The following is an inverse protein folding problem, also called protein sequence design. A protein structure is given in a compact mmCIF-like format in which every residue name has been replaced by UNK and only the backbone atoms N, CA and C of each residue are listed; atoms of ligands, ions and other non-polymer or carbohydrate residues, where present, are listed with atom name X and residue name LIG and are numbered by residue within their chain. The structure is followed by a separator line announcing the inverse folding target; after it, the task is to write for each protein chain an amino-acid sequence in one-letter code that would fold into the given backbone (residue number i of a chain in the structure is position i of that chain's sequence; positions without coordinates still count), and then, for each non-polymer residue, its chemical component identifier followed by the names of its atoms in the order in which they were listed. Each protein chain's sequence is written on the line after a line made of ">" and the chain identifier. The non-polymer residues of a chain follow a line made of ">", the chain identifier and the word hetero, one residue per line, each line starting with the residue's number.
data_IF_466373344810
#
_entry.id   IF_466373344810
#
_cell.length_a   1.000
_cell.length_b   1.000
_cell.length_c   1.000
_cell.angle_alpha   90.00
_cell.angle_beta   90.00
_cell.angle_gamma   90.00
#
_symmetry.space_group_name_H-M   'P 1'
#
loop_
_entity.id
_entity.type
_entity.pdbx_description
1 polymer ?
#
# COMPACT_ATOMS: atom_id res chain seq x y z
N UNK A 1 -4.32 14.37 28.03
CA UNK A 1 -3.98 14.96 27.54
C UNK A 1 -2.35 16.06 27.60
N UNK A 2 -2.29 16.55 28.42
CA UNK A 2 -1.18 16.93 28.95
C UNK A 2 -0.33 16.24 29.04
N UNK A 3 -0.07 15.06 29.63
CA UNK A 3 0.85 14.30 29.41
C UNK A 3 1.16 13.24 28.67
N UNK A 4 0.89 13.43 27.14
CA UNK A 4 0.64 12.99 26.04
C UNK A 4 1.53 14.04 25.14
N UNK A 5 0.86 15.35 25.40
CA UNK A 5 2.06 16.59 24.40
C UNK A 5 3.11 16.63 25.49
N UNK A 6 3.77 16.55 26.50
CA UNK A 6 4.75 16.88 27.03
C UNK A 6 5.62 15.47 26.22
N UNK A 7 5.21 14.31 26.19
CA UNK A 7 5.57 13.16 25.77
C UNK A 7 6.25 13.56 24.28
N UNK A 8 5.20 13.99 23.41
CA UNK A 8 5.61 14.03 22.23
C UNK A 8 6.75 15.07 21.89
N UNK A 9 6.66 16.16 22.65
CA UNK A 9 7.45 17.61 22.78
C UNK A 9 9.21 16.80 23.41
N UNK A 10 8.82 15.93 24.36
CA UNK A 10 10.43 15.31 24.68
C UNK A 10 10.92 14.61 23.96
N UNK A 11 10.40 13.34 22.73
CA UNK A 11 10.31 12.93 21.84
C UNK A 11 11.37 13.65 20.77
N UNK A 12 10.77 14.87 20.59
CA UNK A 12 11.19 15.57 19.34
C UNK A 12 12.20 16.42 20.02
N UNK A 13 12.74 17.17 21.06
CA UNK A 13 14.13 17.13 21.91
C UNK A 13 15.00 16.66 21.78
N UNK A 14 14.61 15.32 21.87
CA UNK A 14 15.91 14.48 22.03
C UNK A 14 15.94 13.52 20.40
N UNK A 15 15.21 13.81 19.81
CA UNK A 15 15.41 13.24 18.61
C UNK A 15 16.33 14.51 17.50
N UNK A 16 16.07 15.83 18.06
CA UNK A 16 16.96 17.07 17.43
C UNK A 16 18.08 16.71 18.15
N UNK A 17 18.53 16.36 19.33
CA UNK A 17 19.78 15.85 20.19
C UNK A 17 20.52 15.20 19.61
N UNK A 18 20.13 13.54 19.59
CA UNK A 18 20.67 12.59 18.60
C UNK A 18 21.11 13.41 17.39
N UNK A 19 20.56 13.57 16.77
CA UNK A 19 20.65 14.25 14.94
C UNK A 19 21.91 15.99 15.26
N UNK A 20 22.35 16.23 16.81
CA UNK A 20 23.22 17.52 16.58
C UNK A 20 24.44 16.74 17.12
N UNK A 21 24.15 15.82 18.21
CA UNK A 21 25.10 15.22 18.88
C UNK A 21 26.26 14.21 18.58
N UNK A 22 26.46 13.82 17.17
CA UNK A 22 27.02 13.01 16.41
C UNK A 22 27.55 12.69 15.14
N UNK A 23 28.24 12.81 14.89
CA UNK A 23 29.07 13.34 13.57
C UNK A 23 29.06 11.67 12.66
N UNK A 24 28.83 10.87 13.64
CA UNK A 24 28.71 9.21 13.20
C UNK A 24 27.43 8.92 13.12
N UNK A 25 26.82 8.92 11.62
CA UNK A 25 25.65 8.32 11.28
C UNK A 25 25.29 6.80 11.82
N UNK A 26 25.64 6.09 11.83
CA UNK A 26 25.80 4.81 12.40
C UNK A 26 25.26 4.88 13.97
N UNK A 27 25.99 5.74 14.67
CA UNK A 27 25.49 5.89 15.92
C UNK A 27 24.52 6.75 15.99
N UNK A 28 23.74 7.37 15.22
CA UNK A 28 22.80 8.62 15.07
C UNK A 28 21.47 7.33 15.24
N UNK A 29 22.04 6.13 14.75
CA UNK A 29 20.81 4.89 13.77
C UNK A 29 20.69 4.73 15.83
N UNK A 30 21.91 3.89 16.03
CA UNK A 30 21.82 2.87 17.34
C UNK A 30 21.21 3.76 18.44
N UNK A 31 20.97 5.25 18.35
CA UNK A 31 20.57 6.34 19.38
C UNK A 31 19.05 6.22 19.11
N UNK A 32 18.86 6.55 17.55
CA UNK A 32 17.18 6.78 17.37
C UNK A 32 16.76 5.63 18.21
N UNK A 33 17.04 4.44 17.60
CA UNK A 33 16.27 2.86 18.03
C UNK A 33 16.58 2.85 19.24
N UNK A 34 17.24 3.20 20.34
CA UNK A 34 17.71 3.14 21.80
C UNK A 34 16.14 4.10 22.03
N UNK A 35 16.36 4.85 21.56
CA UNK A 35 14.74 5.71 21.88
C UNK A 35 13.42 5.50 21.76
N UNK A 36 13.68 4.60 20.43
CA UNK A 36 12.11 3.81 19.93
C UNK A 36 11.91 2.80 20.52
N UNK A 37 12.77 1.53 21.37
CA UNK A 37 13.07 0.80 22.17
C UNK A 37 12.66 1.53 23.53
N UNK A 38 13.15 2.06 24.07
CA UNK A 38 13.12 2.69 25.76
C UNK A 38 11.51 3.34 25.42
N UNK A 39 10.90 3.72 24.48
CA UNK A 39 9.82 4.25 24.12
C UNK A 39 8.51 3.22 23.89
N UNK A 40 8.96 2.39 23.18
CA UNK A 40 8.20 0.90 23.08
C UNK A 40 7.21 0.37 23.91
N UNK A 41 7.75 0.60 25.38
CA UNK A 41 6.47 -0.24 26.46
C UNK A 41 5.55 1.04 26.93
N UNK A 42 5.76 2.35 26.70
CA UNK A 42 4.85 3.34 26.32
C UNK A 42 4.11 2.98 25.00
N UNK A 43 4.37 2.21 24.11
CA UNK A 43 3.67 2.05 22.76
C UNK A 43 2.61 0.41 23.24
N UNK A 44 2.35 0.16 24.10
CA UNK A 44 1.64 -1.02 24.48
C UNK A 44 1.06 -1.07 25.42
N UNK A 45 -0.68 -1.38 25.72
CA UNK A 45 -1.44 -2.46 24.96
C UNK A 45 -2.14 -1.59 24.11
N UNK A 46 -1.65 -3.08 22.78
CA UNK A 46 -2.52 -2.69 21.70
C UNK A 46 -4.27 -2.82 21.67
N UNK A 47 -4.40 -1.74 21.74
CA UNK A 47 -5.87 -1.39 20.59
C UNK A 47 -6.88 -0.56 20.91
N UNK A 48 -6.46 0.66 22.22
CA UNK A 48 -7.11 1.57 22.44
C UNK A 48 -6.12 2.87 22.52
N UNK A 49 -4.69 2.95 23.00
CA UNK A 49 -3.85 4.03 22.69
C UNK A 49 -2.42 4.38 21.81
N UNK A 50 -2.80 2.98 20.93
CA UNK A 50 -2.03 3.31 19.79
C UNK A 50 -1.57 4.57 19.02
N UNK A 51 -2.93 5.23 18.67
CA UNK A 51 -3.29 6.33 18.57
C UNK A 51 -3.01 7.55 18.92
N UNK A 52 -2.92 8.21 20.16
CA UNK A 52 -2.52 8.48 20.99
C UNK A 52 -0.78 8.96 20.98
N UNK A 53 -0.18 7.54 20.47
CA UNK A 53 1.01 7.68 20.27
C UNK A 53 1.69 7.97 18.99
N UNK A 54 0.96 7.44 17.95
CA UNK A 54 1.42 7.39 16.48
C UNK A 54 2.03 8.94 15.94
N UNK A 55 1.95 10.03 17.01
CA UNK A 55 2.61 10.98 16.36
C UNK A 55 3.94 10.97 16.57
N UNK A 56 4.44 10.47 18.25
CA UNK A 56 5.73 9.91 17.88
C UNK A 56 6.26 9.06 17.39
N UNK A 57 5.63 7.66 17.12
CA UNK A 57 5.90 6.71 16.34
C UNK A 57 6.58 7.59 15.17
N UNK A 58 5.85 8.17 14.21
CA UNK A 58 5.96 9.05 12.84
C UNK A 58 7.15 10.13 13.29
N UNK A 59 7.59 10.54 14.12
CA UNK A 59 8.80 11.16 14.49
C UNK A 59 9.78 10.67 14.38
N UNK A 60 10.26 9.46 15.06
CA UNK A 60 10.95 8.25 15.12
C UNK A 60 11.55 8.11 14.07
N UNK A 61 10.30 7.45 13.47
CA UNK A 61 10.24 6.84 12.15
C UNK A 61 10.74 7.54 10.78
N UNK A 62 10.21 8.96 10.64
CA UNK A 62 10.89 9.92 9.96
C UNK A 62 12.30 10.62 10.25
N UNK A 63 12.93 10.62 11.54
CA UNK A 63 14.00 10.67 11.80
C UNK A 63 15.33 9.91 11.15
N UNK A 64 14.39 8.05 11.12
CA UNK A 64 15.34 7.17 10.93
C UNK A 64 15.61 7.14 9.45
N UNK A 65 14.50 7.61 9.05
CA UNK A 65 14.43 7.52 7.17
C UNK A 65 15.50 8.59 6.64
N UNK A 66 15.49 9.61 7.33
CA UNK A 66 16.38 11.08 7.15
C UNK A 66 18.02 10.30 7.54
N UNK A 67 18.16 9.83 8.82
CA UNK A 67 19.70 9.24 8.93
C UNK A 67 19.62 8.35 7.85
N UNK A 68 19.08 7.41 7.41
CA UNK A 68 18.95 6.13 6.20
C UNK A 68 19.92 7.12 4.82
N UNK A 69 18.99 7.74 4.63
CA UNK A 69 19.35 8.74 3.16
C UNK A 69 20.73 9.47 3.25
N UNK A 70 21.21 9.96 4.49
CA UNK A 70 21.91 10.21 4.56
C UNK A 70 23.40 9.88 4.78
N UNK A 71 23.11 8.58 5.72
CA UNK A 71 24.43 7.58 5.67
C UNK A 71 24.66 6.97 4.07
N UNK A 72 23.79 6.48 3.17
CA UNK A 72 23.43 6.48 1.77
C UNK A 72 23.97 7.46 1.16
N UNK A 73 24.03 8.72 1.28
CA UNK A 73 24.40 9.15 0.41
C UNK A 73 26.39 10.02 0.87
N UNK A 74 26.42 9.73 2.30
CA UNK A 74 27.69 10.16 2.59
C UNK A 74 28.72 9.25 1.94
N UNK A 75 28.33 7.73 2.05
CA UNK A 75 28.63 6.47 2.38
C UNK A 75 29.20 6.08 1.52
N UNK A 76 28.65 5.98 0.54
CA UNK A 76 28.71 5.31 -1.21
C UNK A 76 29.92 5.52 -1.97
N UNK A 77 30.74 6.04 -0.88
CA UNK A 77 32.20 6.11 -2.01
C UNK A 77 33.43 5.42 -1.59
N UNK A 78 33.46 4.52 -0.98
CA UNK A 78 34.32 3.82 -0.95
C UNK A 78 33.96 2.21 -0.54
N UNK A 79 34.57 0.96 -0.74
CA UNK A 79 33.97 -0.49 -0.28
C UNK A 79 33.73 -1.23 1.10
N UNK A 80 34.66 0.04 1.87
CA UNK A 80 34.73 -0.50 3.03
C UNK A 80 33.17 -0.22 3.87
N UNK A 81 33.08 1.38 3.69
CA UNK A 81 32.05 2.10 4.00
C UNK A 81 30.77 1.09 3.31
N UNK A 82 30.53 0.78 2.13
CA UNK A 82 29.09 0.09 1.64
C UNK A 82 29.37 -1.08 2.20
N UNK A 83 30.07 -2.12 2.58
CA UNK A 83 30.15 -3.46 3.60
C UNK A 83 29.45 -3.29 4.65
N UNK A 84 29.92 -2.10 5.71
CA UNK A 84 29.44 -1.96 6.73
C UNK A 84 27.84 -0.97 6.90
N UNK A 85 27.73 -0.39 5.89
CA UNK A 85 26.37 -0.50 5.72
C UNK A 85 25.00 -1.13 5.31
N UNK A 86 25.87 -2.62 4.39
CA UNK A 86 25.12 -3.41 4.23
C UNK A 86 24.70 -4.82 5.37
N UNK A 87 25.91 -4.79 6.06
CA UNK A 87 25.97 -5.67 7.30
C UNK A 87 24.86 -4.78 8.03
N UNK A 88 25.14 -3.69 8.75
CA UNK A 88 24.00 -2.67 9.33
C UNK A 88 22.33 -2.37 9.31
N UNK A 89 21.99 -3.06 7.49
CA UNK A 89 20.89 -3.24 7.01
C UNK A 89 20.26 -4.53 6.67
N UNK A 90 21.23 -5.78 6.49
CA UNK A 90 21.06 -6.76 7.15
C UNK A 90 20.84 -7.72 8.38
N UNK A 91 21.15 -7.00 9.34
CA UNK A 91 21.18 -7.28 10.69
C UNK A 91 21.15 -5.87 11.84
N UNK A 92 20.43 -4.70 11.63
CA UNK A 92 20.20 -3.66 12.13
C UNK A 92 20.24 -4.02 14.00
N UNK A 93 19.34 -4.94 14.38
CA UNK A 93 19.12 -5.70 15.67
C UNK A 93 18.27 -6.92 15.55
N UNK A 94 19.05 -8.15 16.64
CA UNK A 94 18.70 -8.83 16.37
C UNK A 94 17.04 -9.50 16.66
N UNK A 95 16.17 -8.54 16.36
CA UNK A 95 14.79 -8.47 16.27
C UNK A 95 13.96 -7.61 15.47
N UNK A 96 15.19 -6.92 14.42
CA UNK A 96 14.60 -6.37 13.33
C UNK A 96 14.45 -6.62 12.12
N UNK A 97 13.77 -6.84 11.40
CA UNK A 97 13.17 -7.61 9.92
C UNK A 97 14.48 -6.73 9.35
N UNK A 98 15.29 -7.23 8.40
CA UNK A 98 16.32 -6.47 7.02
C UNK A 98 15.87 -6.00 6.75
N UNK A 99 16.52 -4.72 6.01
CA UNK A 99 15.49 -3.51 5.34
C UNK A 99 16.19 -3.49 3.48
N UNK A 100 16.13 -4.45 3.19
CA UNK A 100 16.39 -4.59 1.66
C UNK A 100 16.08 -3.60 0.52
N UNK A 101 14.82 -2.60 0.93
CA UNK A 101 15.06 -1.46 0.38
C UNK A 101 16.24 -0.38 0.21
N UNK A 102 16.98 -0.40 1.55
CA UNK A 102 18.12 0.25 1.86
C UNK A 102 19.07 -0.14 1.37
N UNK A 103 19.25 -1.35 1.79
CA UNK A 103 20.37 -2.06 0.31
C UNK A 103 20.67 -1.61 -0.89
N UNK A 104 19.18 -1.99 -1.46
CA UNK A 104 19.08 -1.39 -3.10
C UNK A 104 20.04 -0.51 -3.20
N UNK A 105 19.24 0.78 -2.02
CA UNK A 105 19.43 2.41 -2.43
C UNK A 105 20.64 2.47 -2.16
N UNK A 106 21.94 1.42 -2.15
CA UNK A 106 23.03 1.84 -2.22
C UNK A 106 23.70 0.90 -3.60
N UNK A 107 22.82 0.73 -4.75
CA UNK A 107 23.01 0.62 -5.86
C UNK A 107 23.96 -0.74 -6.52
N UNK A 108 25.07 -1.00 -5.60
CA UNK A 108 26.62 -1.73 -6.01
C UNK A 108 25.78 -3.12 -6.35
N UNK A 109 26.60 -3.71 -7.12
CA UNK A 109 26.29 -4.97 -7.84
C UNK A 109 26.00 -6.23 -6.58
N UNK A 110 26.51 -6.19 -5.12
CA UNK A 110 26.51 -6.94 -4.19
C UNK A 110 25.69 -6.84 -3.38
N UNK A 111 24.72 -5.72 -3.24
CA UNK A 111 23.43 -5.45 -2.51
C UNK A 111 22.35 -5.56 -3.47
N UNK A 112 22.78 -5.45 -4.67
CA UNK A 112 21.62 -5.83 -5.86
C UNK A 112 21.53 -7.10 -5.69
N UNK A 113 22.45 -8.39 -5.93
CA UNK A 113 22.20 -9.71 -5.70
C UNK A 113 21.73 -10.12 -4.06
N UNK A 114 21.75 -9.25 -3.15
CA UNK A 114 21.39 -9.45 -1.75
C UNK A 114 19.72 -9.10 -2.15
N UNK A 115 19.46 -8.17 -2.64
CA UNK A 115 17.65 -8.19 -2.31
C UNK A 115 17.51 -9.19 -3.74
N UNK A 116 17.69 -9.13 -4.95
CA UNK A 116 17.67 -10.50 -5.65
C UNK A 116 17.41 -11.88 -5.09
N UNK A 117 18.32 -12.09 -4.34
CA UNK A 117 18.25 -13.71 -3.49
C UNK A 117 17.51 -13.51 -1.97
N UNK A 118 17.06 -12.27 -1.89
CA UNK A 118 16.04 -12.39 -0.89
C UNK A 118 14.56 -12.51 -1.26
N UNK A 119 14.64 -11.41 -2.43
CA UNK A 119 13.20 -11.90 -3.30
C UNK A 119 13.41 -13.26 -3.83
N UNK A 120 14.12 -14.40 -3.94
CA UNK A 120 13.79 -15.17 -4.35
C UNK A 120 13.35 -16.47 -3.12
N UNK A 121 14.27 -15.79 -1.90
CA UNK A 121 13.47 -16.54 -0.67
C UNK A 121 12.11 -16.62 -0.54
N UNK A 122 11.59 -15.54 -0.68
CA UNK A 122 10.19 -15.04 -0.35
C UNK A 122 9.13 -15.75 -1.55
N UNK A 123 9.61 -15.99 -2.78
CA UNK A 123 8.88 -16.84 -3.50
C UNK A 123 8.72 -18.33 -2.87
N UNK A 124 9.72 -18.68 -2.15
CA UNK A 124 9.67 -20.26 -1.61
C UNK A 124 8.66 -20.05 -0.24
N UNK A 125 8.29 -19.52 0.17
CA UNK A 125 7.50 -18.76 1.11
C UNK A 125 5.77 -19.48 1.37
N UNK A 126 5.62 -20.06 2.33
CA UNK A 126 4.16 -21.06 2.19
C UNK A 126 2.94 -19.80 2.63
N UNK A 127 1.71 -20.24 2.57
CA UNK A 127 0.96 -18.91 2.57
C UNK A 127 0.45 -18.42 3.74
N UNK A 128 1.02 -18.76 4.60
CA UNK A 128 0.46 -18.62 6.20
C UNK A 128 2.29 -17.87 6.97
N UNK A 129 3.24 -17.80 5.87
CA UNK A 129 4.39 -17.32 6.08
C UNK A 129 4.45 -15.68 6.27
N UNK A 130 5.12 -14.91 7.00
CA UNK A 130 5.25 -13.60 6.86
C UNK A 130 6.08 -13.51 5.55
N UNK A 131 5.50 -12.11 4.92
CA UNK A 131 6.06 -11.75 3.87
C UNK A 131 7.19 -10.68 4.26
N UNK A 132 8.53 -10.64 3.30
CA UNK A 132 9.38 -9.33 3.69
C UNK A 132 8.98 -8.32 2.79
N UNK A 133 8.09 -7.39 2.97
CA UNK A 133 7.84 -6.88 1.81
C UNK A 133 8.91 -5.15 1.20
N UNK A 134 10.29 -5.50 2.13
CA UNK A 134 11.20 -4.57 1.66
C UNK A 134 11.89 -5.02 0.81
N UNK A 135 12.10 -6.15 0.60
CA UNK A 135 12.88 -6.98 -1.19
C UNK A 135 12.20 -6.21 -1.80
N UNK A 136 10.59 -6.20 -1.99
CA UNK A 136 10.18 -6.04 -3.10
C UNK A 136 10.52 -4.62 -3.77
N UNK A 137 10.09 -3.83 -2.41
CA UNK A 137 9.97 -2.67 -2.13
C UNK A 137 12.13 -2.25 -2.80
N UNK A 138 12.59 -2.94 -2.57
CA UNK A 138 14.21 -3.03 -3.28
C UNK A 138 14.15 -2.95 -4.57
N UNK A 139 13.16 -4.03 -5.02
CA UNK A 139 13.65 -3.98 -6.79
C UNK A 139 12.83 -2.63 -7.01
N UNK A 140 12.01 -1.81 -6.54
CA UNK A 140 11.60 -0.64 -7.26
C UNK A 140 12.61 0.37 -7.09
N UNK A 141 13.55 0.10 -5.99
CA UNK A 141 14.71 1.57 -6.23
C UNK A 141 15.71 0.92 -7.43
N UNK A 142 16.23 -0.64 -7.15
CA UNK A 142 17.09 -1.11 -8.09
C UNK A 142 16.74 -0.49 -9.35
N UNK A 143 15.12 -0.26 -9.92
CA UNK A 143 15.09 -0.38 -11.14
C UNK A 143 15.52 1.11 -11.98
N UNK A 144 15.48 1.78 -10.83
CA UNK A 144 16.38 3.08 -11.47
C UNK A 144 17.89 2.95 -12.17
N UNK A 145 18.51 1.90 -11.73
CA UNK A 145 19.76 1.85 -12.40
C UNK A 145 19.58 0.42 -13.75
N UNK A 146 19.94 1.17 -14.97
CA UNK A 146 19.66 0.32 -16.02
C UNK A 146 20.13 -0.79 -16.02
N UNK A 147 21.22 -1.28 -15.48
CA UNK A 147 22.14 -2.53 -15.32
C UNK A 147 21.10 -3.75 -14.90
N UNK A 148 20.29 -3.47 -13.98
CA UNK A 148 19.27 -4.07 -13.64
C UNK A 148 17.68 -4.37 -13.97
N UNK A 149 17.10 -3.29 -14.56
CA UNK A 149 15.90 -3.00 -15.26
C UNK A 149 15.45 -4.30 -15.95
N UNK A 150 16.27 -5.32 -17.15
CA UNK A 150 15.72 -6.58 -17.38
C UNK A 150 15.38 -7.66 -16.53
N UNK A 151 16.47 -7.70 -15.26
CA UNK A 151 16.18 -8.87 -14.80
C UNK A 151 15.34 -8.36 -13.54
N UNK A 152 14.67 -7.23 -13.28
CA UNK A 152 13.51 -7.03 -12.59
C UNK A 152 12.36 -6.99 -13.18
N UNK A 153 12.27 -6.39 -14.32
CA UNK A 153 10.88 -6.76 -15.29
C UNK A 153 10.84 -8.63 -15.42
N UNK A 154 11.91 -8.96 -15.42
CA UNK A 154 11.70 -10.67 -16.09
C UNK A 154 11.46 -11.47 -14.31
N UNK A 155 11.40 -10.85 -13.25
CA UNK A 155 11.05 -10.95 -11.98
C UNK A 155 9.58 -10.75 -11.51
N UNK A 156 9.37 -9.62 -11.80
CA UNK A 156 7.84 -9.35 -11.98
C UNK A 156 7.10 -9.98 -12.64
N UNK A 157 7.06 -10.00 -14.04
CA UNK A 157 6.48 -11.31 -14.73
C UNK A 157 6.39 -12.49 -15.23
N UNK A 158 7.45 -13.55 -14.54
CA UNK A 158 7.36 -14.58 -14.36
C UNK A 158 6.87 -14.55 -12.50
N UNK A 159 6.96 -13.74 -11.43
CA UNK A 159 6.85 -13.71 -10.24
C UNK A 159 5.56 -14.29 -9.85
N UNK A 160 4.72 -14.75 -10.82
CA UNK A 160 3.29 -14.90 -10.60
C UNK A 160 3.06 -16.69 -10.81
N UNK A 161 3.62 -17.06 -11.90
CA UNK A 161 3.95 -18.45 -12.19
C UNK A 161 4.55 -19.48 -11.26
N UNK A 162 5.75 -18.47 -10.66
CA UNK A 162 7.06 -18.92 -9.65
C UNK A 162 6.26 -19.47 -8.18
N UNK A 163 5.68 -18.44 -7.81
CA UNK A 163 4.75 -18.52 -6.33
C UNK A 163 3.46 -19.63 -6.58
N UNK A 164 3.14 -19.73 -7.47
CA UNK A 164 2.01 -20.57 -8.04
C UNK A 164 2.55 -22.24 -8.07
N UNK A 165 4.12 -22.73 -8.81
CA UNK A 165 4.53 -23.45 -8.95
C UNK A 165 5.29 -23.77 -7.76
N UNK A 166 5.87 -23.01 -6.62
CA UNK A 166 6.08 -23.11 -5.17
C UNK A 166 5.51 -23.54 -4.24
N UNK A 167 3.79 -23.40 -4.51
CA UNK A 167 2.94 -23.78 -3.56
C UNK A 167 2.18 -24.60 -3.71
N UNK A 168 3.22 -25.87 -5.26
CA UNK A 168 2.40 -26.94 -5.51
C UNK A 168 0.50 -26.78 -5.23
N UNK A 169 0.33 -27.93 -5.08
CA UNK A 169 -1.16 -28.46 -4.17
C UNK A 169 -1.63 -27.27 -3.19
N UNK A 170 -0.66 -26.73 -1.79
CA UNK A 170 -1.41 -26.17 -1.13
C UNK A 170 -1.85 -24.62 -1.37
N UNK A 171 -2.17 -23.50 -0.68
CA UNK A 171 -2.25 -22.41 -0.49
C UNK A 171 -1.02 -21.30 -1.26
N UNK A 172 -1.85 -21.02 -1.71
CA UNK A 172 -0.35 -19.79 -2.69
C UNK A 172 -0.41 -18.65 -1.60
N UNK A 173 0.69 -17.78 -1.36
CA UNK A 173 0.84 -16.50 -0.70
C UNK A 173 0.19 -15.24 -1.31
N UNK A 174 -0.32 -14.92 -0.81
CA UNK A 174 -1.58 -13.82 -1.54
C UNK A 174 -0.94 -12.24 -1.53
N UNK A 175 0.11 -11.81 -0.51
CA UNK A 175 0.43 -11.10 0.40
C UNK A 175 1.77 -10.69 -1.25
N UNK A 176 2.81 -11.68 -1.44
CA UNK A 176 3.27 -11.91 -2.75
C UNK A 176 2.42 -11.35 -3.42
N UNK A 177 1.23 -11.93 -4.58
CA UNK A 177 0.34 -11.49 -5.50
C UNK A 177 0.44 -9.96 -5.81
N UNK A 178 0.24 -9.90 -4.34
CA UNK A 178 -0.21 -8.33 -4.22
C UNK A 178 1.28 -7.53 -4.90
N UNK A 179 2.15 -7.79 -3.75
CA UNK A 179 3.45 -6.85 -4.61
C UNK A 179 3.79 -6.97 -5.41
N UNK A 180 3.63 -8.50 -6.50
CA UNK A 180 3.93 -8.33 -8.02
C UNK A 180 2.92 -7.45 -8.84
N UNK A 181 1.68 -7.57 -8.12
CA UNK A 181 0.79 -6.68 -9.38
C UNK A 181 1.01 -5.60 -8.89
N UNK A 182 1.04 -4.69 -7.54
CA UNK A 182 1.67 -3.58 -7.49
C UNK A 182 2.82 -2.50 -7.86
N UNK A 183 3.97 -3.71 -8.47
CA UNK A 183 5.39 -3.44 -8.88
C UNK A 183 5.17 -3.25 -10.13
N UNK A 184 4.69 -4.27 -10.94
CA UNK A 184 3.98 -4.02 -12.43
C UNK A 184 3.63 -2.39 -12.52
N UNK A 185 2.19 -2.14 -11.58
CA UNK A 185 2.02 -0.31 -11.67
C UNK A 185 3.08 0.43 -11.39
N UNK A 186 3.90 -0.06 -10.81
CA UNK A 186 4.92 0.89 -10.30
C UNK A 186 5.90 1.67 -10.98
N UNK A 187 6.16 -0.03 -11.61
CA UNK A 187 7.20 0.39 -12.81
C UNK A 187 7.01 0.70 -14.08
N UNK A 188 5.75 0.55 -14.55
CA UNK A 188 4.73 1.32 -15.51
C UNK A 188 4.88 0.06 -16.73
N UNK A 189 5.29 -0.63 -16.05
CA UNK A 189 5.44 -1.83 -17.00
C UNK A 189 3.95 -2.54 -18.04
N UNK A 190 3.66 -1.85 -18.68
CA UNK A 190 2.32 -1.91 -19.37
C UNK A 190 1.91 -3.42 -20.43
N UNK A 191 3.47 -4.29 -20.46
CA UNK A 191 3.67 -5.47 -21.17
C UNK A 191 3.34 -6.41 -19.94
N UNK A 192 3.31 -6.32 -18.98
CA UNK A 192 3.01 -6.98 -17.64
C UNK A 192 1.61 -7.28 -17.63
N UNK A 193 0.45 -6.54 -18.31
CA UNK A 193 -0.58 -6.86 -17.96
C UNK A 193 -1.84 -8.28 -18.44
N UNK A 194 -0.80 -8.58 -19.48
CA UNK A 194 -1.20 -10.38 -19.35
C UNK A 194 -1.38 -11.04 -18.19
N UNK A 195 -0.58 -11.00 -17.91
CA UNK A 195 0.34 -11.96 -16.82
C UNK A 195 -0.45 -11.04 -15.42
N UNK A 196 -0.29 -10.09 -14.73
CA UNK A 196 -1.21 -9.50 -14.13
C UNK A 196 -3.11 -10.41 -14.22
N UNK A 197 -3.13 -10.25 -15.44
CA UNK A 197 -4.58 -10.96 -15.92
C UNK A 197 -4.58 -12.54 -15.85
N UNK A 198 -3.45 -13.04 -16.09
CA UNK A 198 -3.99 -14.74 -15.71
C UNK A 198 -3.67 -14.63 -13.73
N UNK A 199 -2.95 -13.78 -13.07
CA UNK A 199 -2.62 -13.84 -12.06
C UNK A 199 -4.15 -13.50 -11.64
N UNK A 200 -5.02 -12.46 -11.87
CA UNK A 200 -6.17 -12.33 -11.53
C UNK A 200 -7.36 -13.62 -11.63
N UNK A 201 -7.32 -13.91 -12.88
CA UNK A 201 -8.25 -15.41 -12.74
C UNK A 201 -7.72 -16.22 -12.29
N UNK A 202 -6.85 -16.72 -11.53
CA UNK A 202 -5.83 -17.64 -10.81
C UNK A 202 -6.45 -17.37 -9.95
N UNK A 203 -6.53 -16.21 -9.11
CA UNK A 203 -6.57 -15.56 -7.86
C UNK A 203 -8.11 -15.55 -7.86
N UNK A 204 -8.56 -15.07 -8.30
CA UNK A 204 -10.29 -15.07 -8.52
C UNK A 204 -11.20 -16.47 -8.58
N UNK A 205 -10.52 -17.36 -8.56
CA UNK A 205 -11.31 -18.79 -8.60
C UNK A 205 -11.76 -19.03 -7.42
N UNK A 206 -12.98 -18.94 -7.12
CA UNK A 206 -14.09 -19.38 -6.04
C UNK A 206 -13.66 -20.50 -5.27
N UNK A 207 -13.14 -21.37 -5.59
CA UNK A 207 -12.33 -22.54 -4.76
C UNK A 207 -11.20 -21.91 -4.02
N UNK A 208 -10.66 -20.56 -4.37
CA UNK A 208 -9.50 -19.93 -3.80
C UNK A 208 -10.04 -19.40 -2.11
N UNK A 209 -9.07 -19.32 -1.44
CA UNK A 209 -9.08 -18.67 0.15
C UNK A 209 -9.07 -17.41 0.22
N UNK A 210 -9.94 -16.78 0.77
CA UNK A 210 -10.89 -15.60 1.07
C UNK A 210 -9.60 -14.58 1.00
N UNK A 211 -8.55 -14.74 1.19
CA UNK A 211 -7.37 -13.32 1.13
C UNK A 211 -6.71 -13.42 -0.16
N UNK A 212 -6.51 -14.09 -0.92
CA UNK A 212 -6.28 -14.36 -2.51
C UNK A 212 -7.66 -13.94 -3.12
N UNK A 213 -8.44 -14.27 -3.05
CA UNK A 213 -9.48 -13.46 -3.41
C UNK A 213 -9.83 -11.66 -3.61
N UNK A 214 -9.72 -11.33 -2.15
CA UNK A 214 -9.17 -10.06 -1.77
C UNK A 214 -7.99 -9.51 -2.69
N UNK A 215 -7.26 -10.55 -2.87
CA UNK A 215 -5.89 -9.67 -2.92
C UNK A 215 -6.31 -9.63 -5.37
N UNK A 216 -7.28 -10.50 -5.89
CA UNK A 216 -7.64 -10.70 -6.84
C UNK A 216 -8.48 -9.55 -6.89
N UNK A 217 -8.96 -8.71 -6.58
CA UNK A 217 -10.05 -7.91 -6.99
C UNK A 217 -9.02 -6.52 -7.30
N UNK A 218 -7.56 -6.14 -6.27
CA UNK A 218 -6.45 -5.56 -6.23
C UNK A 218 -5.83 -5.74 -7.62
N UNK A 219 -5.65 -7.13 -8.14
CA UNK A 219 -5.24 -7.12 -9.33
C UNK A 219 -5.72 -6.64 -10.90
N UNK A 220 -7.47 -6.57 -10.29
CA UNK A 220 -8.40 -5.94 -11.89
C UNK A 220 -8.04 -4.42 -11.50
N UNK A 221 -7.81 -3.91 -10.28
CA UNK A 221 -8.00 -2.48 -10.30
C UNK A 221 -6.32 -1.85 -11.36
N UNK A 222 -5.24 -2.68 -10.54
CA UNK A 222 -3.79 -2.81 -11.31
C UNK A 222 -3.99 -2.51 -13.31
N UNK A 223 -4.72 -3.89 -13.44
CA UNK A 223 -4.79 -3.82 -15.02
C UNK A 223 -5.80 -2.44 -15.47
N UNK A 224 -5.73 -1.79 -14.63
CA UNK A 224 -6.99 -0.14 -15.20
C UNK A 224 -5.63 0.58 -15.54
N UNK A 225 -4.75 0.72 -14.64
CA UNK A 225 -3.18 1.51 -14.82
C UNK A 225 -2.31 0.52 -15.95
N UNK A 226 -2.46 -0.78 -16.39
CA UNK A 226 -1.11 -1.33 -17.19
C UNK A 226 -1.84 -1.20 -18.30
N UNK A 227 -2.88 -0.15 -19.04
CA UNK A 227 -3.82 -0.11 -20.35
C UNK A 227 -3.87 -1.32 -20.91
N UNK A 228 -4.57 -2.45 -19.92
CA UNK A 228 -5.05 -3.71 -20.39
C UNK A 228 -6.09 -3.64 -21.77
N UNK A 229 -6.17 -4.61 -22.84
CA UNK A 229 -6.88 -3.73 -23.80
C UNK A 229 -7.37 -5.47 -24.20
N UNK A 230 -7.72 -6.54 -23.00
CA UNK A 230 -7.82 -8.11 -23.30
C UNK A 230 -9.20 -7.94 -22.81
N UNK A 231 -9.98 -9.37 -22.79
CA UNK A 231 -10.97 -9.59 -21.99
C UNK A 231 -11.69 -9.03 -20.98
N UNK A 232 -12.69 -8.72 -20.54
CA UNK A 232 -12.78 -8.18 -18.97
C UNK A 232 -13.79 -9.28 -18.29
N UNK A 233 -14.58 -10.29 -19.47
CA UNK A 233 -15.73 -11.41 -19.06
C UNK A 233 -15.02 -12.31 -17.54
N UNK A 234 -13.64 -12.35 -17.51
CA UNK A 234 -13.71 -13.22 -16.11
C UNK A 234 -13.49 -12.37 -14.78
N UNK A 235 -13.52 -10.79 -14.76
CA UNK A 235 -13.84 -9.57 -13.95
C UNK A 235 -15.47 -9.48 -13.77
N UNK A 236 -15.79 -9.52 -14.93
CA UNK A 236 -17.26 -9.33 -14.90
C UNK A 236 -18.11 -10.58 -14.31
N UNK A 237 -17.41 -12.28 -14.08
CA UNK A 237 -18.05 -12.83 -13.74
C UNK A 237 -17.35 -13.24 -12.19
N UNK A 238 -16.38 -12.59 -11.69
CA UNK A 238 -15.69 -12.76 -10.76
C UNK A 238 -16.95 -11.68 -9.79
N UNK A 239 -17.38 -10.16 -10.65
CA UNK A 239 -18.22 -9.52 -9.46
C UNK A 239 -19.77 -9.92 -9.40
N UNK A 240 -19.72 -10.93 -10.60
CA UNK A 240 -21.60 -11.23 -10.33
C UNK A 240 -21.60 -12.65 -9.61
N UNK A 241 -20.39 -13.19 -9.02
CA UNK A 241 -20.17 -14.17 -8.09
C UNK A 241 -20.12 -13.71 -6.85
N UNK A 242 -19.07 -13.02 -6.00
CA UNK A 242 -19.29 -12.34 -4.93
C UNK A 242 -19.99 -11.35 -4.47
N UNK A 243 -20.63 -10.48 -5.62
CA UNK A 243 -21.79 -9.61 -5.15
C UNK A 243 -23.41 -10.32 -4.81
N UNK A 244 -22.85 -11.47 -4.84
CA UNK A 244 -24.28 -12.02 -4.41
C UNK A 244 -24.56 -12.14 -2.32
N UNK A 245 -22.63 -12.23 -2.00
CA UNK A 245 -22.78 -12.35 -0.79
C UNK A 245 -22.09 -10.91 0.26
N UNK A 246 -21.44 -10.68 -1.23
CA UNK A 246 -20.31 -9.14 -0.35
C UNK A 246 -20.46 -8.18 -0.96
N UNK A 247 -21.58 -7.60 -2.03
CA UNK A 247 -22.34 -6.88 -3.01
C UNK A 247 -21.53 -5.37 -2.81
N UNK A 248 -21.43 -4.95 -1.64
CA UNK A 248 -21.09 -3.64 -1.17
C UNK A 248 -19.41 -3.55 -0.26
N UNK A 249 -19.04 -4.67 0.06
CA UNK A 249 -17.57 -4.63 0.43
C UNK A 249 -16.73 -4.57 -0.59
N UNK A 250 -15.60 -3.99 0.06
CA UNK A 250 -14.41 -3.04 -0.46
C UNK A 250 -13.64 -3.55 -1.94
N UNK A 251 -13.74 -5.15 -1.79
CA UNK A 251 -13.04 -6.26 -2.64
C UNK A 251 -14.08 -6.25 -3.89
N UNK A 252 -15.34 -6.57 -3.78
CA UNK A 252 -15.61 -6.09 -4.44
C UNK A 252 -16.32 -4.98 -5.76
N UNK A 253 -16.66 -4.23 -4.90
CA UNK A 253 -16.81 -2.83 -5.32
C UNK A 253 -15.10 -2.29 -5.97
N UNK A 254 -14.18 -2.51 -5.66
CA UNK A 254 -12.68 -2.57 -6.15
C UNK A 254 -12.51 -3.42 -7.34
N UNK A 255 -13.30 -4.81 -7.79
CA UNK A 255 -13.28 -5.47 -9.14
C UNK A 255 -14.58 -4.81 -10.00
N UNK A 256 -16.00 -3.90 -9.17
CA UNK A 256 -16.38 -3.59 -9.89
C UNK A 256 -16.01 -2.24 -10.54
N UNK A 257 -15.16 -1.22 -10.02
CA UNK A 257 -14.24 -0.26 -10.21
C UNK A 257 -13.67 -0.55 -11.60
N UNK A 258 -13.26 -1.85 -11.78
CA UNK A 258 -11.81 -2.27 -12.53
C UNK A 258 -13.06 -2.43 -14.41
N UNK A 259 -14.31 -3.37 -13.64
CA UNK A 259 -15.21 -3.37 -14.95
C UNK A 259 -16.12 -2.29 -15.31
N UNK A 260 -16.25 -1.72 -14.66
CA UNK A 260 -17.05 -0.22 -15.06
C UNK A 260 -15.68 0.87 -15.46
N UNK A 261 -14.35 0.70 -15.35
CA UNK A 261 -13.59 1.28 -15.88
C UNK A 261 -13.23 1.08 -17.18
N UNK A 262 -13.12 -0.03 -17.68
CA UNK A 262 -13.29 -0.67 -18.58
C UNK A 262 -14.50 -0.49 -19.72
N UNK A 263 -15.46 -1.14 -19.23
CA UNK A 263 -16.49 -0.69 -20.04
C UNK A 263 -17.12 0.74 -20.24
N UNK A 264 -16.24 1.62 -19.69
CA UNK A 264 -16.86 3.05 -19.36
C UNK A 264 -18.06 3.27 -19.00
N UNK A 265 -18.81 2.40 -17.76
CA UNK A 265 -20.16 1.82 -17.88
C UNK A 265 -20.76 3.24 -16.21
N UNK A 266 -20.82 4.41 -16.85
CA UNK A 266 -20.79 5.56 -15.68
C UNK A 266 -22.27 5.45 -15.50
N UNK A 267 -23.45 4.71 -15.71
CA UNK A 267 -24.67 4.45 -15.50
C UNK A 267 -24.94 3.13 -14.69
N UNK A 268 -24.29 2.00 -14.30
CA UNK A 268 -24.20 1.20 -12.94
C UNK A 268 -23.81 1.79 -11.78
N UNK A 269 -22.28 2.70 -12.29
CA UNK A 269 -21.63 3.62 -10.70
C UNK A 269 -22.72 4.55 -10.60
N UNK A 270 -23.63 5.28 -11.22
CA UNK A 270 -24.72 6.39 -10.61
C UNK A 270 -25.88 5.72 -9.97
N UNK A 271 -26.03 4.47 -10.28
CA UNK A 271 -27.38 3.92 -10.04
C UNK A 271 -26.73 3.31 -8.57
N UNK A 272 -25.62 2.81 -8.79
CA UNK A 272 -24.65 2.27 -7.71
C UNK A 272 -24.35 3.90 -6.26
N UNK A 273 -24.16 4.21 -6.58
CA UNK A 273 -23.95 5.82 -5.63
C UNK A 273 -25.33 6.25 -5.29
N UNK A 274 -26.36 6.81 -6.10
CA UNK A 274 -27.32 7.11 -5.76
C UNK A 274 -28.51 5.97 -5.27
N UNK A 275 -28.25 4.90 -4.80
CA UNK A 275 -29.04 3.87 -3.92
C UNK A 275 -28.74 4.41 -2.46
N UNK A 276 -29.94 4.46 -1.73
CA UNK A 276 -30.04 5.47 -0.56
C UNK A 276 -29.50 3.93 0.39
N UNK A 277 -29.49 2.98 0.23
CA UNK A 277 -28.81 1.19 1.07
C UNK A 277 -27.72 1.10 1.10
N UNK A 278 -26.96 1.74 -0.14
CA UNK A 278 -25.37 1.48 -0.11
C UNK A 278 -24.70 2.32 0.94
N UNK A 279 -24.02 1.70 2.05
CA UNK A 279 -23.51 2.64 2.51
C UNK A 279 -22.10 2.18 2.88
N UNK A 280 -21.23 1.30 2.02
CA UNK A 280 -20.19 1.23 2.11
C UNK A 280 -19.17 1.13 0.89
N UNK A 281 -17.99 0.99 0.61
CA UNK A 281 -17.29 1.80 -0.16
C UNK A 281 -17.42 2.56 -1.02
N UNK A 282 -18.43 3.77 -1.07
CA UNK A 282 -18.75 4.88 -1.65
C UNK A 282 -18.02 5.55 -2.17
N UNK A 283 -16.57 5.90 -1.59
CA UNK A 283 -15.44 6.14 -1.99
C UNK A 283 -15.10 5.99 -3.57
N UNK A 284 -14.99 4.45 -3.74
CA UNK A 284 -14.52 3.47 -4.75
C UNK A 284 -14.93 4.04 -5.55
N UNK A 285 -16.20 3.66 -5.71
CA UNK A 285 -17.38 4.79 -7.13
C UNK A 285 -17.42 6.00 -7.22
N UNK A 286 -17.05 6.50 -6.28
CA UNK A 286 -16.70 8.19 -6.39
C UNK A 286 -15.80 8.49 -7.14
N UNK A 287 -14.64 7.63 -6.66
CA UNK A 287 -13.36 8.02 -7.34
C UNK A 287 -13.74 7.43 -9.35
N UNK A 288 -14.36 6.72 -9.30
CA UNK A 288 -14.15 5.72 -10.43
C UNK A 288 -15.24 6.99 -11.49
N UNK A 289 -16.21 7.42 -10.77
CA UNK A 289 -16.99 8.40 -11.43
C UNK A 289 -16.62 9.70 -11.32
N UNK A 290 -15.39 10.23 -10.67
CA UNK A 290 -14.28 11.48 -11.16
C UNK A 290 -13.32 10.90 -12.01
N UNK A 291 -13.25 9.76 -12.47
CA UNK A 291 -11.46 9.12 -12.78
C UNK A 291 -13.00 8.99 -14.21
N UNK A 292 -13.63 8.68 -14.91
CA UNK A 292 -14.38 8.85 -16.05
C UNK A 292 -14.51 10.24 -16.32
N UNK A 293 -14.49 11.63 -15.57
CA UNK A 293 -15.11 12.52 -15.85
C UNK A 293 -16.98 12.57 -15.99
N UNK A 294 -17.54 11.95 -14.91
CA UNK A 294 -18.97 12.13 -15.29
C UNK A 294 -19.77 13.01 -14.14
N UNK A 295 -20.07 13.93 -15.21
CA UNK A 295 -20.51 15.21 -14.42
C UNK A 295 -21.67 15.24 -14.02
N UNK A 296 -22.67 14.48 -13.82
CA UNK A 296 -23.80 14.01 -13.61
C UNK A 296 -23.82 13.17 -12.26
N UNK A 297 -22.44 13.16 -11.74
CA UNK A 297 -22.15 12.93 -10.61
C UNK A 297 -22.22 13.40 -9.74
N UNK A 298 -21.95 14.75 -9.93
CA UNK A 298 -22.00 15.95 -9.08
C UNK A 298 -23.13 15.92 -8.02
N UNK A 299 -24.45 16.21 -8.66
CA UNK A 299 -25.78 16.34 -7.67
C UNK A 299 -26.06 15.43 -6.45
N UNK A 300 -25.39 14.04 -7.25
CA UNK A 300 -25.41 12.95 -6.27
C UNK A 300 -24.58 12.93 -5.27
N UNK A 301 -23.33 13.19 -5.70
CA UNK A 301 -22.10 13.37 -4.36
C UNK A 301 -22.75 14.32 -3.47
N UNK A 302 -22.77 15.69 -3.99
CA UNK A 302 -23.31 16.85 -3.28
C UNK A 302 -24.28 16.50 -2.24
N UNK A 303 -25.45 15.83 -2.77
CA UNK A 303 -26.29 15.46 -1.52
C UNK A 303 -26.42 14.33 -0.63
N UNK A 304 -25.48 13.15 -1.22
CA UNK A 304 -25.13 12.28 -0.03
C UNK A 304 -23.73 12.67 0.67
N UNK A 305 -22.97 13.77 0.21
CA UNK A 305 -22.16 14.44 1.35
C UNK A 305 -22.67 14.95 2.70
N UNK A 306 -23.87 15.40 2.64
CA UNK A 306 -24.69 15.98 3.77
C UNK A 306 -24.54 14.95 4.70
N UNK A 307 -24.78 13.50 4.66
CA UNK A 307 -25.36 12.58 5.21
C UNK A 307 -24.10 11.57 5.24
N UNK A 308 -22.97 11.92 5.32
CA UNK A 308 -21.99 10.95 5.25
C UNK A 308 -21.62 11.47 6.80
N UNK A 309 -21.33 10.58 7.44
CA UNK A 309 -20.36 11.01 8.76
C UNK A 309 -18.92 10.38 8.80
N UNK A 310 -18.37 9.77 7.80
CA UNK A 310 -17.15 9.13 8.16
C UNK A 310 -16.14 10.01 7.34
N UNK A 311 -14.70 10.24 8.02
CA UNK A 311 -14.07 11.72 7.79
C UNK A 311 -13.38 10.93 6.42
N UNK A 312 -12.85 9.92 6.62
CA UNK A 312 -12.50 9.39 5.06
C UNK A 312 -13.47 9.59 3.51
N UNK A 313 -13.95 9.12 3.67
CA UNK A 313 -15.15 9.03 2.69
C UNK A 313 -15.51 10.02 2.25
N UNK A 314 -15.80 11.57 3.32
CA UNK A 314 -15.89 12.90 2.81
C UNK A 314 -15.02 13.51 2.73
N UNK A 315 -13.99 12.92 3.11
CA UNK A 315 -12.90 13.30 1.77
C UNK A 315 -12.34 13.10 0.35
N UNK A 316 -12.60 11.87 0.09
CA UNK A 316 -12.91 11.23 -1.15
C UNK A 316 -13.72 12.06 -1.49
N UNK A 317 -15.18 12.19 -1.39
CA UNK A 317 -16.65 13.02 -2.04
C UNK A 317 -16.03 14.43 -2.09
N UNK A 318 -15.65 15.07 -1.56
CA UNK A 318 -14.68 16.71 -1.87
C UNK A 318 -14.15 16.47 -3.13
N UNK A 319 -12.98 15.61 -2.46
CA UNK A 319 -11.81 15.09 -3.97
C UNK A 319 -12.60 15.50 -5.01
N UNK A 320 -13.76 14.01 -5.23
CA UNK A 320 -14.37 13.61 -6.31
C UNK A 320 -15.05 15.05 -6.73
N UNK A 321 -15.81 15.71 -6.05
CA UNK A 321 -16.79 16.64 -6.14
C UNK A 321 -15.98 17.97 -7.15
N UNK A 322 -14.86 18.17 -6.13
CA UNK A 322 -13.27 19.52 -6.72
C UNK A 322 -13.64 18.92 -8.37
N UNK A 323 -12.92 17.73 -8.32
CA UNK A 323 -11.86 17.10 -9.60
C UNK A 323 -13.40 17.59 -10.89
N UNK A 324 -14.55 16.72 -10.17
CA UNK A 324 -15.64 17.11 -11.48
C UNK A 324 -16.28 18.32 -11.60
N UNK A 325 -15.74 19.19 -10.77
CA UNK A 325 -16.26 21.02 -10.82
C UNK A 325 -14.91 21.40 -11.67
N UNK A 326 -13.46 20.76 -11.70
CA UNK A 326 -12.49 21.61 -12.39
C UNK A 326 -11.92 21.14 -14.05
N UNK A 327 -12.03 19.65 -13.58
CA UNK A 327 -11.14 18.69 -14.66
C UNK A 327 -12.21 18.89 -15.90
N UNK A 328 -11.52 18.66 -17.16
CA UNK A 328 -12.05 18.98 -18.58
C UNK A 328 -12.46 17.77 -19.25
N UNK A 329 -11.41 16.60 -18.94
CA UNK A 329 -10.88 15.80 -19.57
C UNK A 329 -10.80 14.54 -18.48
N UNK A 330 -10.71 13.17 -18.92
CA UNK A 330 -10.37 11.92 -17.81
C UNK A 330 -9.04 11.88 -17.50
N UNK A 331 -8.51 11.83 -16.27
CA UNK A 331 -7.08 12.24 -16.09
C UNK A 331 -6.14 10.96 -16.63
N UNK A 332 -5.08 11.28 -16.61
CA UNK A 332 -3.92 10.54 -17.24
C UNK A 332 -3.95 9.66 -16.28
N UNK A 333 -3.83 7.87 -16.09
CA UNK A 333 -3.50 7.14 -15.41
C UNK A 333 -3.29 6.99 -14.30
N UNK A 334 -1.94 7.67 -14.16
CA UNK A 334 -1.20 8.16 -12.31
C UNK A 334 -2.24 8.94 -11.76
N UNK A 335 -2.61 9.96 -12.70
CA UNK A 335 -3.24 11.44 -11.85
C UNK A 335 -4.75 10.66 -11.01
N UNK A 336 -5.39 9.59 -11.51
CA UNK A 336 -6.72 8.88 -11.43
C UNK A 336 -6.58 9.23 -9.74
N UNK A 337 -8.11 9.31 -9.14
CA UNK A 337 -8.36 9.25 -7.95
C UNK A 337 -8.26 8.44 -7.40
N UNK A 338 -8.06 6.99 -8.19
CA UNK A 338 -8.26 5.59 -7.67
C UNK A 338 -7.03 5.71 -6.81
N UNK A 339 -5.65 6.16 -7.26
CA UNK A 339 -4.37 5.63 -6.69
C UNK A 339 -4.04 7.04 -5.15
N UNK A 340 -4.81 7.31 -5.10
CA UNK A 340 -4.76 8.60 -3.81
C UNK A 340 -5.42 7.29 -2.76
N UNK A 341 -5.94 6.06 -2.53
CA UNK A 341 -6.39 4.77 -1.61
C UNK A 341 -5.17 4.23 -1.31
N UNK A 342 -4.01 4.97 -1.93
CA UNK A 342 -2.69 3.85 -1.70
C UNK A 342 -2.52 2.08 -2.45
N UNK A 343 -1.63 1.96 -2.09
CA UNK A 343 -1.30 0.88 -2.62
C UNK A 343 -1.00 -0.33 -1.21
N UNK A 344 -0.75 0.31 -0.08
CA UNK A 344 -0.43 -0.42 1.35
C UNK A 344 -1.67 -1.49 1.37
N UNK A 345 -1.45 -2.42 1.61
CA UNK A 345 -2.46 -3.78 2.40
C UNK A 345 -2.70 -3.30 4.14
N UNK A 346 -3.81 -3.84 4.20
CA UNK A 346 -4.48 -3.78 5.59
C UNK A 346 -3.05 -4.48 6.48
N UNK A 347 -2.57 -5.45 6.23
CA UNK A 347 -1.24 -6.06 6.82
C UNK A 347 -0.35 -5.40 6.92
N UNK A 348 0.06 -4.86 5.36
CA UNK A 348 1.12 -4.02 5.52
C UNK A 348 1.07 -2.99 6.71
N UNK A 349 0.05 -2.27 6.99
CA UNK A 349 -0.21 -1.15 7.64
C UNK A 349 -0.12 -1.64 8.74
N UNK A 350 -0.61 -2.71 9.37
CA UNK A 350 -0.83 -3.20 10.52
C UNK A 350 0.68 -3.85 11.61
N UNK A 351 1.21 -3.82 10.31
CA UNK A 351 3.05 -4.08 10.60
C UNK A 351 3.99 -3.42 10.68
N UNK A 352 2.86 -1.92 10.83
CA UNK A 352 3.40 -0.73 10.74
C UNK A 352 3.95 0.32 9.67
N UNK A 353 4.02 -0.34 8.39
CA UNK A 353 4.50 0.65 7.18
C UNK A 353 3.48 1.73 7.38
N UNK A 354 3.88 3.17 7.11
CA UNK A 354 3.01 4.34 7.31
C UNK A 354 2.10 3.99 5.76
N UNK A 355 0.93 4.74 6.55
CA UNK A 355 -0.13 4.78 5.44
C UNK A 355 -0.27 5.89 4.02
N UNK A 356 0.12 5.07 2.80
CA UNK A 356 0.04 6.15 2.01
C UNK A 356 -1.55 6.34 1.21
N UNK A 357 -2.33 6.07 1.66
CA UNK A 357 -4.08 6.63 1.39
C UNK A 357 -3.95 8.22 1.98
N UNK A 358 -3.90 8.96 0.98
CA UNK A 358 -4.26 10.84 0.71
C UNK A 358 -5.28 11.05 1.72
N UNK A 359 -6.14 10.05 1.31
CA UNK A 359 -7.54 10.51 2.34
C UNK A 359 -7.83 10.27 3.38
N UNK A 360 -6.84 9.23 4.19
CA UNK A 360 -6.65 9.10 5.73
C UNK A 360 -5.75 10.04 6.05
N UNK A 361 -5.08 10.43 5.15
CA UNK A 361 -3.85 11.23 6.08
C UNK A 361 -4.81 12.67 6.27
N UNK A 362 -5.32 13.30 4.95
CA UNK A 362 -6.13 14.17 5.13
C UNK A 362 -6.84 14.33 6.25
N UNK A 363 -7.96 13.11 6.15
CA UNK A 363 -9.08 13.05 7.38
C UNK A 363 -8.58 13.15 8.81
N UNK A 364 -7.33 12.60 9.16
CA UNK A 364 -6.27 12.74 10.26
C UNK A 364 -6.11 14.08 10.49
N UNK A 365 -5.39 14.68 9.93
CA UNK A 365 -5.06 16.45 9.69
C UNK A 365 -6.20 17.42 10.35
N UNK A 366 -7.54 17.26 9.56
CA UNK A 366 -8.77 17.98 9.70
C UNK A 366 -9.66 17.42 11.63
N UNK A 367 -9.12 16.26 11.74
CA UNK A 367 -9.93 15.89 12.89
C UNK A 367 -9.16 16.10 14.04
N UNK A 368 -7.73 16.04 13.77
CA UNK A 368 -6.70 16.26 14.87
C UNK A 368 -6.76 14.81 15.78
N UNK A 369 -6.77 14.01 15.41
CA UNK A 369 -7.14 12.65 15.88
C UNK A 369 -6.84 11.65 14.51
N UNK A 370 -5.48 10.87 15.17
CA UNK A 370 -4.92 9.99 14.36
C UNK A 370 -6.65 8.89 14.02
N UNK A 371 -7.02 8.89 12.89
CA UNK A 371 -8.24 8.00 12.72
C UNK A 371 -7.65 6.63 12.98
N UNK A 372 -6.48 6.45 12.42
CA UNK A 372 -5.98 5.02 12.17
C UNK A 372 -6.18 4.49 11.17
N UNK A 373 -5.69 2.84 11.13
CA UNK A 373 -6.75 2.22 9.57
C UNK A 373 -8.55 2.16 9.82
N UNK A 374 -8.54 3.59 9.46
CA UNK A 374 -10.04 3.91 9.01
C UNK A 374 -10.75 4.27 7.52
N UNK A 375 -11.12 2.78 7.82
CA UNK A 375 -11.74 2.40 5.57
C UNK A 375 -13.46 3.12 6.18
N UNK A 376 -13.85 3.12 4.99
CA UNK A 376 -15.25 3.02 4.81
C UNK A 376 -16.10 2.44 5.22
N UNK A 377 -16.36 2.47 6.68
CA UNK A 377 -17.09 0.97 7.27
C UNK A 377 -17.26 -0.26 6.39
N UNK A 378 -16.37 -0.82 7.15
CA UNK A 378 -16.11 -2.70 7.23
C UNK A 378 -16.81 -2.82 8.80
N UNK A 379 -18.05 -2.92 8.63
CA UNK A 379 -19.06 -3.64 9.44
C UNK A 379 -19.27 -5.04 9.00
N UNK A 380 -17.88 -6.17 8.72
CA UNK A 380 -17.92 -7.25 8.81
C UNK A 380 -17.59 -8.02 10.08
N UNK A 381 -18.05 -7.32 11.24
CA UNK A 381 -17.92 -8.33 12.43
C UNK A 381 -19.37 -8.01 13.55
N UNK A 382 -20.36 -8.46 13.17
CA UNK A 382 -21.24 -9.16 14.09
C UNK A 382 -20.93 -10.14 14.65
N UNK A 383 -20.32 -10.48 15.46
CA UNK A 383 -20.36 -11.53 16.15
C UNK A 383 -20.34 -12.76 16.15
N UNK A 384 -19.28 -14.25 15.64
CA UNK A 384 -19.54 -14.65 15.76
C UNK A 384 -18.51 -15.45 16.93
N UNK A 385 -19.47 -16.14 18.02
CA UNK A 385 -18.70 -16.98 19.04
C UNK A 385 -17.27 -18.03 19.01
#
# INVERSE_FOLDING_TARGET
>A
MENTEQFHDQTKVLLEEIQKSSKDLIQIFYDIEGLYSSRRQDFGEVTKRWKLYEPTHRMIEGALERAYRKAIQVNTKDAESLRTLRDFFLSPFEKLNPRYDLIAALGDPESAQIVFDAVEEEFNKEADDEIDSSCFNGLFELFSIPEYKERILNIVRTGFDRVIEAADDDLVNDTIFNHLGRLCVQLNDEYSAEEVFKAFVFGGDPERHYEMNTVAAKLALYLTALNYQGPTDAIKDYVDHYSKSYGDDEFVVTAKYAYWWFQKNTAEALVFLNDPQKKKSLGIVASLLADLNEKRALPVLQTRLKDLTNPVTMEVFKEAIHRLETQQDVPRNMDRMIWMFGFRTKSELSLGNKNDNVFVQRANEISKTDLGIVYEADDSTPNDL
#
